data_IF_268525328638
#
_entry.id   IF_268525328638
#
_cell.length_a   1.000
_cell.length_b   1.000
_cell.length_c   1.000
_cell.angle_alpha   90.00
_cell.angle_beta   90.00
_cell.angle_gamma   90.00
#
_symmetry.space_group_name_H-M   'P 1'
#
loop_
_entity.id
_entity.type
_entity.pdbx_description
1 polymer ?
#
# COMPACT_ATOMS: atom_id res chain seq x y z
N UNK A 1 -34.67 -30.42 -3.17
CA UNK A 1 -33.17 -30.41 -3.26
C UNK A 1 -32.66 -29.61 -2.16
N UNK A 2 -31.85 -30.55 -1.08
CA UNK A 2 -31.36 -29.96 -0.09
C UNK A 2 -29.84 -29.51 -0.21
N UNK A 3 -29.43 -28.46 1.00
CA UNK A 3 -28.13 -28.20 0.30
C UNK A 3 -26.95 -28.97 1.33
N UNK A 4 -25.84 -29.22 0.94
CA UNK A 4 -25.02 -29.72 1.69
C UNK A 4 -24.12 -30.06 2.24
N UNK A 5 -23.86 -30.84 3.38
CA UNK A 5 -23.91 -30.26 4.78
C UNK A 5 -22.26 -29.32 5.03
N UNK A 6 -22.11 -28.76 6.05
CA UNK A 6 -21.11 -27.99 6.53
C UNK A 6 -19.68 -28.15 6.86
N UNK A 7 -19.34 -29.67 6.79
CA UNK A 7 -18.44 -30.21 7.36
C UNK A 7 -16.87 -30.06 6.19
N UNK A 8 -17.76 -29.71 4.82
CA UNK A 8 -16.15 -29.94 3.71
C UNK A 8 -15.19 -28.36 4.18
N UNK A 9 -15.40 -27.77 4.99
CA UNK A 9 -14.87 -25.99 5.10
C UNK A 9 -13.63 -25.82 6.37
N UNK A 10 -14.16 -27.58 6.89
CA UNK A 10 -13.16 -27.70 8.24
C UNK A 10 -11.97 -28.39 7.60
N UNK A 11 -12.12 -29.51 7.20
CA UNK A 11 -11.26 -30.28 6.29
C UNK A 11 -10.26 -29.70 5.85
N UNK A 12 -10.26 -28.14 5.33
CA UNK A 12 -9.06 -27.70 4.51
C UNK A 12 -8.49 -26.93 5.49
N UNK A 13 -8.61 -26.94 6.38
CA UNK A 13 -8.19 -26.00 7.46
C UNK A 13 -7.03 -26.86 8.69
N UNK A 14 -7.34 -28.18 8.45
CA UNK A 14 -6.98 -28.86 9.36
C UNK A 14 -5.56 -29.49 8.20
N UNK A 15 -5.51 -29.93 7.09
CA UNK A 15 -4.76 -30.47 5.73
C UNK A 15 -3.65 -29.22 5.82
N UNK A 16 -4.18 -27.98 6.00
CA UNK A 16 -3.14 -26.46 5.94
C UNK A 16 -1.75 -26.48 7.02
N UNK A 17 -2.00 -27.05 8.15
CA UNK A 17 -1.37 -27.14 9.30
C UNK A 17 -0.69 -28.57 9.65
N UNK A 18 -0.85 -29.50 9.03
CA UNK A 18 -0.60 -30.77 8.71
C UNK A 18 0.52 -31.13 8.09
N UNK A 19 1.24 -29.91 7.10
CA UNK A 19 2.60 -29.75 6.66
C UNK A 19 2.60 -29.78 4.80
N UNK A 20 1.22 -30.25 4.31
CA UNK A 20 1.01 -30.73 2.99
C UNK A 20 1.59 -29.09 2.35
N UNK A 21 2.01 -29.18 1.44
CA UNK A 21 2.65 -28.38 0.70
C UNK A 21 1.43 -27.51 -0.57
N UNK A 22 0.68 -26.54 0.12
CA UNK A 22 -0.39 -26.44 -0.79
C UNK A 22 0.36 -25.61 -1.85
N UNK A 23 0.39 -25.87 -3.10
CA UNK A 23 1.17 -25.13 -4.31
C UNK A 23 0.67 -23.85 -4.49
N UNK A 24 0.82 -22.82 -3.71
CA UNK A 24 0.61 -21.54 -4.40
C UNK A 24 1.37 -21.10 -5.75
N UNK A 25 0.34 -20.79 -6.63
CA UNK A 25 0.64 -20.15 -8.08
C UNK A 25 1.63 -18.73 -7.83
N UNK A 26 3.65 -19.97 -8.57
CA UNK A 26 4.45 -18.61 -8.41
C UNK A 26 4.33 -17.83 -9.20
N UNK A 27 3.97 -16.31 -8.68
CA UNK A 27 3.52 -14.99 -9.13
C UNK A 27 5.43 -15.03 -9.62
N UNK A 28 5.40 -14.55 -11.06
CA UNK A 28 6.58 -14.96 -11.91
C UNK A 28 7.03 -13.26 -11.60
N UNK A 29 7.59 -13.12 -10.57
CA UNK A 29 8.15 -11.36 -10.61
C UNK A 29 8.85 -11.47 -12.17
N UNK A 30 8.81 -10.62 -13.47
CA UNK A 30 9.09 -9.98 -14.43
C UNK A 30 10.07 -9.08 -14.07
N UNK A 31 11.87 -9.42 -13.98
CA UNK A 31 12.30 -8.52 -13.49
C UNK A 31 12.70 -7.32 -14.51
N UNK A 32 12.02 -5.89 -14.02
CA UNK A 32 12.66 -4.96 -14.79
C UNK A 32 14.23 -4.45 -14.52
N UNK A 33 14.69 -4.86 -15.97
CA UNK A 33 16.33 -4.61 -15.74
C UNK A 33 16.26 -2.68 -16.39
N UNK A 34 15.44 -2.28 -16.76
CA UNK A 34 15.41 -1.00 -17.16
C UNK A 34 14.87 0.18 -16.28
N UNK A 35 15.59 1.14 -15.67
CA UNK A 35 14.58 2.44 -15.19
C UNK A 35 15.02 3.32 -15.95
N UNK A 36 14.03 3.66 -17.06
CA UNK A 36 13.73 4.69 -17.96
C UNK A 36 13.58 5.92 -17.14
N UNK A 37 14.49 6.38 -16.63
CA UNK A 37 14.46 8.03 -15.93
C UNK A 37 14.91 8.89 -16.88
N UNK A 38 13.66 8.93 -17.93
CA UNK A 38 14.35 10.35 -19.10
C UNK A 38 13.36 11.51 -18.44
N UNK A 39 13.81 12.42 -18.21
CA UNK A 39 13.54 13.87 -18.11
C UNK A 39 13.50 14.49 -19.22
N UNK A 40 12.12 14.83 -19.25
CA UNK A 40 12.34 17.02 -19.79
C UNK A 40 10.82 17.33 -19.53
N UNK A 41 10.64 18.72 -19.30
CA UNK A 41 9.46 19.62 -19.62
C UNK A 41 9.09 19.29 -21.55
N UNK A 42 8.27 19.36 -21.43
CA UNK A 42 7.16 20.06 -22.49
C UNK A 42 5.83 20.65 -21.91
N UNK A 43 6.25 22.12 -21.84
CA UNK A 43 4.98 23.36 -21.77
C UNK A 43 4.37 22.59 -23.01
N UNK A 44 2.91 22.12 -23.00
CA UNK A 44 2.39 22.37 -24.43
C UNK A 44 0.79 22.40 -23.95
N UNK A 45 0.13 23.93 -24.04
CA UNK A 45 -0.99 24.13 -23.81
C UNK A 45 -2.35 23.25 -24.99
N UNK A 46 -2.99 22.72 -24.06
CA UNK A 46 -4.72 23.06 -24.99
C UNK A 46 -5.66 23.05 -23.98
N UNK A 47 -5.70 24.08 -24.13
CA UNK A 47 -7.27 24.86 -23.91
C UNK A 47 -8.46 23.77 -24.40
N UNK A 48 -9.20 23.31 -23.51
CA UNK A 48 -10.32 23.07 -24.05
C UNK A 48 -11.16 23.91 -22.41
N UNK A 49 -11.41 24.81 -22.77
CA UNK A 49 -12.67 25.63 -22.17
C UNK A 49 -13.75 25.16 -22.81
N UNK A 50 -14.63 24.23 -22.29
CA UNK A 50 -15.98 24.20 -22.73
C UNK A 50 -17.11 25.09 -22.35
N UNK A 51 -17.31 26.28 -23.28
CA UNK A 51 -17.52 27.51 -23.45
C UNK A 51 -19.33 27.18 -23.21
N UNK A 52 -19.50 27.58 -22.15
CA UNK A 52 -21.02 27.35 -21.90
C UNK A 52 -21.51 29.14 -21.68
N UNK A 53 -21.94 29.60 -22.99
CA UNK A 53 -22.49 30.79 -23.59
C UNK A 53 -23.36 30.55 -22.38
N UNK A 54 -23.21 31.47 -21.64
CA UNK A 54 -24.03 32.41 -20.77
C UNK A 54 -24.05 33.88 -20.05
N UNK A 55 -24.62 34.26 -21.13
CA UNK A 55 -24.98 36.16 -21.10
C UNK A 55 -25.01 36.85 -19.79
N UNK A 56 -24.28 37.40 -19.51
CA UNK A 56 -24.02 38.06 -18.10
C UNK A 56 -23.81 40.21 -18.84
N UNK A 57 -24.89 40.29 -18.85
CA UNK A 57 -24.77 41.60 -18.60
C UNK A 57 -25.13 42.56 -17.13
N UNK A 58 -24.57 43.67 -16.99
CA UNK A 58 -24.09 44.77 -16.09
C UNK A 58 -23.33 44.00 -14.57
N UNK A 59 -22.12 44.61 -14.72
CA UNK A 59 -21.67 45.75 -13.42
C UNK A 59 -21.10 45.42 -12.47
N UNK A 60 -19.87 45.31 -12.02
CA UNK A 60 -19.32 45.29 -10.59
C UNK A 60 -18.12 44.64 -10.22
N UNK A 61 -16.50 45.03 -9.53
CA UNK A 61 -15.76 45.24 -9.95
C UNK A 61 -14.93 43.39 -8.68
N UNK A 62 -14.00 42.94 -9.67
CA UNK A 62 -13.42 41.63 -9.03
C UNK A 62 -12.53 41.93 -7.43
N UNK A 63 -12.71 41.10 -6.38
CA UNK A 63 -11.90 40.88 -5.51
C UNK A 63 -11.91 39.41 -5.28
N UNK A 64 -10.84 38.82 -5.67
CA UNK A 64 -9.85 37.31 -4.44
C UNK A 64 -11.09 36.29 -4.59
N UNK A 65 -10.50 35.41 -5.43
CA UNK A 65 -10.29 33.70 -5.07
C UNK A 65 -11.21 33.94 -3.89
N UNK A 66 -11.40 32.01 -4.35
CA UNK A 66 -12.02 30.63 -2.91
C UNK A 66 -13.66 31.55 -2.78
N UNK A 67 -14.61 31.22 -3.68
CA UNK A 67 -15.61 31.39 -3.27
C UNK A 67 -16.00 29.26 -2.98
N UNK A 68 -16.28 29.31 -2.05
CA UNK A 68 -16.71 28.01 -1.97
C UNK A 68 -18.06 27.57 -2.21
N UNK A 69 -18.54 26.68 -3.33
CA UNK A 69 -19.75 26.78 -3.69
C UNK A 69 -21.24 26.21 -2.47
N UNK A 70 -21.73 27.82 -2.94
CA UNK A 70 -22.57 27.79 -1.72
C UNK A 70 -23.98 26.82 -2.21
N UNK A 71 -24.15 26.36 -0.54
CA UNK A 71 -24.83 24.78 -0.94
C UNK A 71 -26.12 25.46 -1.78
N UNK A 72 -27.19 24.85 -2.84
CA UNK A 72 -28.03 25.33 -3.44
C UNK A 72 -29.50 25.20 -3.02
N UNK A 73 -29.46 24.95 -1.45
CA UNK A 73 -30.57 24.70 -0.57
C UNK A 73 -31.49 25.59 -0.28
N UNK A 74 -30.80 26.97 -0.45
CA UNK A 74 -31.74 28.35 -0.39
C UNK A 74 -31.37 29.06 -1.47
N UNK A 75 -31.12 28.94 -2.15
CA UNK A 75 -30.53 29.85 -3.51
C UNK A 75 -32.07 30.23 -4.19
N UNK A 76 -33.29 31.52 -3.59
CA UNK A 76 -34.03 31.86 -4.21
C UNK A 76 -34.51 31.91 -6.24
N UNK A 77 -33.65 32.34 -6.82
CA UNK A 77 -32.77 32.67 -7.67
C UNK A 77 -32.96 31.02 -8.76
N UNK A 78 -32.22 29.86 -7.88
CA UNK A 78 -32.02 28.72 -8.23
C UNK A 78 -33.83 27.94 -7.95
N UNK A 79 -34.07 28.02 -7.29
CA UNK A 79 -35.33 27.65 -6.74
C UNK A 79 -36.55 28.17 -7.86
N UNK A 80 -36.47 29.85 -8.32
CA UNK A 80 -37.35 30.45 -9.32
C UNK A 80 -36.97 29.61 -10.53
N UNK A 81 -35.66 29.55 -11.24
CA UNK A 81 -35.12 28.96 -12.13
C UNK A 81 -35.50 27.55 -12.59
N UNK A 82 -35.56 26.51 -11.94
CA UNK A 82 -36.10 25.23 -11.48
C UNK A 82 -37.41 25.25 -11.73
N UNK A 83 -38.61 26.10 -11.18
CA UNK A 83 -39.86 26.49 -10.93
C UNK A 83 -40.44 26.78 -12.67
N UNK A 84 -39.56 27.89 -13.24
CA UNK A 84 -39.90 28.07 -14.42
C UNK A 84 -39.52 27.22 -15.80
N UNK A 85 -38.29 26.21 -15.33
CA UNK A 85 -38.04 24.90 -16.04
C UNK A 85 -39.22 23.85 -16.38
N UNK A 86 -39.64 24.27 -15.23
CA UNK A 86 -40.53 22.95 -14.51
C UNK A 86 -42.02 23.52 -15.69
N UNK A 87 -42.22 24.87 -14.92
CA UNK A 87 -43.72 24.76 -15.85
C UNK A 87 -43.60 25.17 -17.39
N UNK A 88 -42.21 25.50 -17.62
CA UNK A 88 -41.89 25.53 -19.38
C UNK A 88 -41.59 24.04 -19.98
N UNK A 89 -41.87 23.35 -19.16
CA UNK A 89 -41.32 22.12 -19.90
C UNK A 89 -42.85 20.93 -20.26
N UNK A 90 -42.97 20.78 -20.91
CA UNK A 90 -43.86 19.73 -21.94
C UNK A 90 -43.96 18.07 -21.28
N UNK A 91 -44.74 17.26 -20.66
CA UNK A 91 -44.56 16.16 -20.36
C UNK A 91 -44.77 15.52 -22.38
N UNK A 92 -43.71 14.61 -22.65
CA UNK A 92 -43.84 14.09 -23.25
C UNK A 92 -45.10 13.13 -23.65
N UNK A 93 -46.18 12.69 -25.06
CA UNK A 93 -46.88 12.55 -24.99
C UNK A 93 -47.19 11.10 -24.35
N UNK A 94 -45.99 10.14 -24.14
CA UNK A 94 -46.15 8.72 -23.73
C UNK A 94 -46.17 8.77 -22.18
N UNK A 95 -46.34 10.21 -21.55
CA UNK A 95 -46.03 10.17 -20.01
C UNK A 95 -47.19 11.42 -19.14
N UNK A 96 -47.98 11.84 -20.26
CA UNK A 96 -49.26 12.25 -19.67
C UNK A 96 -50.66 11.95 -19.21
N UNK A 97 -50.28 10.29 -18.90
CA UNK A 97 -51.65 9.79 -18.68
C UNK A 97 -51.11 9.58 -17.03
N UNK A 98 -49.58 9.28 -16.36
CA UNK A 98 -49.69 9.77 -14.98
C UNK A 98 -48.33 10.49 -14.66
N UNK A 99 -48.79 11.63 -14.22
CA UNK A 99 -47.73 13.09 -14.22
C UNK A 99 -46.64 13.02 -13.27
N UNK A 100 -47.29 11.81 -11.93
CA UNK A 100 -46.71 11.95 -10.72
C UNK A 100 -45.70 11.19 -10.73
N UNK A 101 -45.82 9.50 -11.51
CA UNK A 101 -45.20 8.84 -11.39
C UNK A 101 -43.85 8.58 -12.59
N UNK A 102 -43.70 9.67 -13.69
CA UNK A 102 -43.25 10.04 -14.55
C UNK A 102 -41.51 9.81 -14.34
N UNK A 103 -41.39 10.61 -13.05
CA UNK A 103 -40.22 10.76 -12.62
C UNK A 103 -39.20 9.91 -11.75
N UNK A 104 -40.29 9.01 -10.81
CA UNK A 104 -39.72 7.80 -9.99
C UNK A 104 -39.48 6.49 -10.50
N UNK A 105 -39.65 6.62 -11.58
CA UNK A 105 -39.15 5.52 -12.54
C UNK A 105 -37.49 4.87 -12.63
N UNK A 106 -36.51 5.96 -12.70
CA UNK A 106 -35.65 5.41 -12.93
C UNK A 106 -34.47 4.95 -12.05
N UNK A 107 -35.14 4.72 -10.69
CA UNK A 107 -34.40 4.24 -9.05
C UNK A 107 -34.80 2.65 -9.17
N UNK A 108 -35.77 1.96 -9.59
CA UNK A 108 -36.20 0.81 -9.63
C UNK A 108 -35.23 -0.29 -9.73
N UNK A 109 -34.96 -0.59 -10.90
CA UNK A 109 -34.51 -1.69 -11.62
C UNK A 109 -32.65 -1.76 -11.87
N UNK A 110 -31.73 -2.24 -10.98
CA UNK A 110 -30.68 -2.96 -11.15
C UNK A 110 -29.31 -2.52 -10.96
N UNK A 111 -29.39 -1.18 -10.92
CA UNK A 111 -28.29 -0.53 -10.10
C UNK A 111 -27.48 -0.58 -8.68
N UNK A 112 -28.70 -1.16 -7.68
CA UNK A 112 -28.65 -1.04 -6.16
C UNK A 112 -27.42 -1.50 -5.63
N UNK A 113 -27.00 -3.21 -6.67
CA UNK A 113 -26.19 -4.13 -5.61
C UNK A 113 -25.02 -4.16 -6.16
N UNK A 114 -24.32 -3.96 -6.94
CA UNK A 114 -23.26 -3.35 -7.59
C UNK A 114 -22.65 -2.30 -6.71
N UNK A 115 -23.32 -1.11 -6.46
CA UNK A 115 -22.95 0.01 -6.27
C UNK A 115 -23.17 -0.06 -4.44
N UNK A 116 -23.68 -0.94 -3.47
CA UNK A 116 -23.21 -1.23 -2.64
C UNK A 116 -22.12 -2.33 -2.37
N UNK A 117 -21.86 -3.34 -2.92
CA UNK A 117 -20.67 -3.65 -2.88
C UNK A 117 -19.16 -3.41 -3.07
N UNK A 118 -19.16 -2.23 -3.80
CA UNK A 118 -18.45 -1.13 -4.26
C UNK A 118 -18.10 -0.35 -2.91
N UNK A 119 -19.27 0.40 -2.42
CA UNK A 119 -19.31 1.07 -1.15
C UNK A 119 -18.86 -0.16 0.22
N UNK A 120 -19.01 -1.18 0.55
CA UNK A 120 -18.93 -2.03 1.27
C UNK A 120 -17.33 -2.11 1.53
N UNK A 121 -16.95 -2.54 0.54
CA UNK A 121 -15.10 -2.80 -0.23
C UNK A 121 -14.19 -0.92 0.35
N UNK A 122 -15.39 -0.09 -0.06
CA UNK A 122 -13.94 1.26 0.08
C UNK A 122 -14.28 1.55 1.60
N UNK A 123 -15.81 1.43 2.72
CA UNK A 123 -15.43 1.48 3.70
C UNK A 123 -14.66 0.57 4.23
N UNK A 124 -14.33 -0.89 4.21
CA UNK A 124 -13.82 -1.80 4.66
C UNK A 124 -11.89 -1.29 4.60
N UNK A 125 -11.59 -0.90 3.18
CA UNK A 125 -10.15 0.12 2.76
C UNK A 125 -9.89 0.70 3.66
N UNK A 126 -10.75 1.72 3.99
CA UNK A 126 -10.92 3.19 4.20
C UNK A 126 -10.45 3.04 6.16
N UNK A 127 -11.37 2.10 6.36
CA UNK A 127 -11.22 1.76 8.40
C UNK A 127 -9.35 0.96 8.53
N UNK A 128 -9.42 0.33 6.99
CA UNK A 128 -7.63 -0.64 7.16
C UNK A 128 -6.90 0.81 7.11
N UNK A 129 -7.34 1.86 6.81
CA UNK A 129 -6.45 2.94 6.49
C UNK A 129 -6.33 3.53 7.82
N UNK A 130 -7.39 3.94 8.37
CA UNK A 130 -7.82 4.00 9.69
C UNK A 130 -6.91 4.00 11.05
N UNK A 131 -7.28 2.61 11.07
CA UNK A 131 -6.66 1.81 11.83
C UNK A 131 -4.64 1.53 11.22
N UNK A 132 -4.26 1.64 10.12
CA UNK A 132 -2.93 2.23 10.26
C UNK A 132 -2.18 3.21 10.40
N UNK A 133 -2.93 4.45 10.73
CA UNK A 133 -3.11 6.17 10.93
C UNK A 133 -3.35 5.82 12.29
N UNK A 134 -4.01 5.92 13.05
CA UNK A 134 -4.08 4.91 14.53
C UNK A 134 -2.83 4.92 15.01
N UNK A 135 -2.49 3.60 14.52
CA UNK A 135 -1.07 2.87 15.28
C UNK A 135 -0.26 3.82 14.90
N UNK A 136 -0.10 4.57 13.98
CA UNK A 136 1.20 5.42 13.76
C UNK A 136 0.81 6.61 15.03
N UNK A 137 0.05 7.03 14.84
CA UNK A 137 -0.23 8.11 16.11
C UNK A 137 0.17 7.43 17.77
N UNK A 138 -0.55 6.13 18.21
CA UNK A 138 -0.01 5.98 19.14
C UNK A 138 1.47 5.58 19.36
N UNK A 139 2.62 5.35 18.69
CA UNK A 139 4.12 4.98 18.73
C UNK A 139 4.52 6.31 18.33
N UNK A 140 4.00 7.17 17.86
CA UNK A 140 4.96 8.89 17.50
C UNK A 140 4.45 9.68 18.48
N UNK A 141 5.05 9.15 20.07
CA UNK A 141 5.29 10.45 21.38
C UNK A 141 6.07 11.33 20.72
N UNK A 142 6.03 12.49 20.37
CA UNK A 142 6.57 13.75 20.28
C UNK A 142 7.65 13.71 18.86
N UNK A 143 8.21 12.84 18.17
CA UNK A 143 9.05 13.23 17.32
C UNK A 143 8.58 13.92 16.35
N UNK A 144 9.51 15.06 15.68
CA UNK A 144 9.26 15.47 14.03
C UNK A 144 9.47 14.78 13.51
N UNK A 145 8.45 14.50 11.70
CA UNK A 145 8.39 14.53 10.62
C UNK A 145 9.86 14.35 10.36
N UNK A 146 10.54 15.16 10.41
CA UNK A 146 11.97 15.05 10.03
C UNK A 146 12.97 14.01 10.96
N UNK A 147 13.13 14.62 12.33
CA UNK A 147 13.84 13.48 12.98
C UNK A 147 13.49 11.60 12.79
N UNK A 148 12.15 11.70 12.69
CA UNK A 148 11.72 10.12 11.61
C UNK A 148 12.24 9.91 10.83
N UNK A 149 12.68 10.43 9.59
CA UNK A 149 13.09 10.68 8.44
C UNK A 149 14.51 10.44 8.76
N UNK A 150 15.27 11.45 9.72
CA UNK A 150 16.70 11.42 9.78
C UNK A 150 16.95 10.01 10.50
N UNK A 151 16.32 9.17 11.67
CA UNK A 151 16.29 7.94 12.64
C UNK A 151 16.30 6.76 11.24
N UNK A 152 15.30 6.54 10.53
CA UNK A 152 15.21 5.48 9.48
C UNK A 152 16.44 5.45 8.37
N UNK A 153 16.90 7.16 8.17
CA UNK A 153 18.09 6.86 7.29
C UNK A 153 19.12 6.79 8.21
N UNK A 154 19.76 6.91 9.46
CA UNK A 154 20.99 6.39 10.35
C UNK A 154 20.66 4.89 10.31
N UNK A 155 19.31 4.21 10.94
CA UNK A 155 18.59 2.91 10.88
C UNK A 155 19.23 2.03 9.66
N UNK A 156 19.11 2.64 8.04
CA UNK A 156 19.33 1.84 6.87
C UNK A 156 20.84 2.02 6.74
N UNK A 157 21.58 2.95 7.74
CA UNK A 157 22.96 2.68 7.44
C UNK A 157 23.88 1.74 8.94
N UNK A 158 22.86 1.41 9.69
CA UNK A 158 23.28 0.82 10.66
C UNK A 158 22.87 -0.91 10.19
N UNK A 159 21.79 -1.54 9.41
CA UNK A 159 21.77 -2.33 9.35
C UNK A 159 22.30 -2.57 8.00
N UNK A 160 22.97 -2.13 7.49
CA UNK A 160 24.17 -2.30 5.91
C UNK A 160 25.50 -2.68 6.47
N UNK A 161 25.71 -1.93 7.58
CA UNK A 161 26.96 -2.13 8.14
C UNK A 161 26.91 -3.02 9.13
N UNK A 162 25.93 -4.00 9.78
CA UNK A 162 25.56 -4.88 10.44
C UNK A 162 25.51 -6.08 9.85
N UNK A 163 24.86 -6.18 8.79
CA UNK A 163 25.04 -6.82 8.13
C UNK A 163 26.25 -7.10 6.95
N UNK A 164 27.01 -6.49 6.21
CA UNK A 164 28.38 -6.15 6.12
C UNK A 164 29.41 -6.88 6.92
N UNK A 165 29.12 -6.35 8.56
CA UNK A 165 29.98 -7.00 9.17
C UNK A 165 30.09 -8.71 9.73
N UNK A 166 28.36 -8.78 9.82
CA UNK A 166 27.84 -10.28 9.87
C UNK A 166 28.38 -11.35 8.52
N UNK A 167 28.23 -10.83 7.23
CA UNK A 167 28.50 -11.24 6.05
C UNK A 167 30.13 -12.04 6.22
N UNK A 168 30.62 -10.46 6.42
CA UNK A 168 32.24 -10.85 6.89
C UNK A 168 32.59 -11.65 7.72
N UNK A 169 32.42 -11.93 8.93
CA UNK A 169 32.79 -13.03 9.59
C UNK A 169 31.98 -14.10 8.97
N UNK A 170 30.79 -14.44 8.77
CA UNK A 170 31.03 -15.59 8.17
C UNK A 170 31.38 -16.29 6.90
N UNK A 171 31.80 -15.43 6.16
CA UNK A 171 32.99 -15.34 4.95
C UNK A 171 33.86 -15.66 5.58
N UNK A 172 34.26 -15.03 6.46
CA UNK A 172 35.79 -15.64 7.55
C UNK A 172 35.86 -16.65 7.76
N UNK A 173 34.97 -17.52 8.61
CA UNK A 173 34.59 -18.59 9.13
C UNK A 173 34.43 -20.02 8.28
N UNK A 174 33.91 -19.37 7.17
CA UNK A 174 33.99 -20.50 5.97
C UNK A 174 34.94 -20.47 5.00
N UNK A 175 35.59 -19.29 5.21
CA UNK A 175 37.31 -19.31 4.35
C UNK A 175 38.24 -20.09 5.23
N UNK A 176 37.76 -20.06 6.38
CA UNK A 176 38.66 -20.78 7.80
C UNK A 176 38.31 -22.45 7.79
N UNK A 177 37.23 -22.39 7.39
CA UNK A 177 36.65 -24.04 7.32
C UNK A 177 36.87 -24.46 5.25
N UNK A 178 36.57 -23.48 4.73
CA UNK A 178 37.61 -24.10 3.12
C UNK A 178 38.85 -24.16 3.52
N UNK A 179 39.63 -23.50 4.01
CA UNK A 179 41.18 -23.99 4.22
C UNK A 179 41.40 -25.17 4.88
N UNK A 180 40.58 -25.36 5.83
CA UNK A 180 40.58 -26.39 6.53
C UNK A 180 40.28 -27.83 6.11
N UNK A 181 39.16 -27.62 4.93
CA UNK A 181 39.03 -28.58 4.08
C UNK A 181 40.07 -29.12 3.06
N UNK A 182 40.51 -28.13 2.47
CA UNK A 182 41.55 -27.33 1.31
C UNK A 182 43.16 -28.62 2.24
N UNK A 183 43.16 -28.12 3.46
CA UNK A 183 44.47 -28.86 4.12
C UNK A 183 44.00 -30.77 4.90
N UNK A 184 42.34 -31.13 4.36
CA UNK A 184 41.37 -31.80 5.11
C UNK A 184 42.37 -33.40 3.74
N UNK A 185 42.92 -32.86 2.80
CA UNK A 185 43.55 -34.14 2.19
C UNK A 185 44.87 -34.51 3.41
N UNK A 186 45.45 -34.04 3.95
CA UNK A 186 45.25 -34.92 5.75
C UNK A 186 45.02 -34.93 6.77
N UNK A 187 44.02 -36.02 6.66
CA UNK A 187 43.76 -36.35 8.02
C UNK A 187 44.02 -36.27 9.22
N UNK A 188 44.12 -35.71 10.45
CA UNK A 188 44.22 -35.73 11.62
C UNK A 188 45.28 -34.43 12.09
N UNK A 189 44.89 -33.11 11.40
CA UNK A 189 45.55 -31.90 11.27
C UNK A 189 44.94 -31.40 12.68
N UNK A 190 43.50 -31.27 12.76
CA UNK A 190 42.55 -30.30 13.75
C UNK A 190 43.13 -31.23 15.24
N UNK A 191 43.60 -32.66 15.50
CA UNK A 191 44.04 -33.32 16.50
C UNK A 191 45.37 -33.35 16.85
N UNK A 192 46.03 -32.73 15.68
CA UNK A 192 47.65 -32.29 16.41
C UNK A 192 47.74 -30.65 16.79
N UNK A 193 46.59 -30.01 16.24
CA UNK A 193 46.36 -28.54 16.42
C UNK A 193 45.88 -28.80 17.72
N UNK A 194 44.85 -29.14 18.34
CA UNK A 194 44.14 -29.16 19.74
C UNK A 194 45.63 -29.54 20.64
N UNK A 195 46.35 -30.55 20.79
CA UNK A 195 47.67 -30.57 20.93
C UNK A 195 48.31 -30.17 21.22
N UNK A 196 48.40 -29.18 20.24
CA UNK A 196 50.09 -28.08 20.07
C UNK A 196 49.31 -27.16 20.93
N UNK A 197 47.86 -26.20 20.57
CA UNK A 197 47.26 -25.48 21.60
C UNK A 197 47.40 -25.75 23.09
N UNK A 198 46.95 -26.98 23.56
CA UNK A 198 47.26 -27.21 24.86
C UNK A 198 48.66 -26.80 25.45
N UNK A 199 49.17 -27.88 24.65
CA UNK A 199 51.36 -27.69 25.28
C UNK A 199 50.98 -25.96 25.12
N UNK A 200 50.66 -24.96 23.80
CA UNK A 200 51.58 -24.06 23.78
C UNK A 200 50.88 -23.12 25.14
N UNK A 201 49.32 -23.53 25.81
CA UNK A 201 48.54 -23.02 26.97
C UNK A 201 49.91 -22.96 28.27
N UNK A 202 50.34 -24.27 28.26
CA UNK A 202 51.02 -24.96 29.35
C UNK A 202 52.23 -24.59 29.42
N UNK A 203 52.65 -24.26 28.09
CA UNK A 203 53.81 -23.79 27.90
C UNK A 203 53.99 -22.06 28.25
N UNK A 204 52.87 -20.99 27.90
CA UNK A 204 52.85 -20.30 28.05
C UNK A 204 52.53 -20.25 29.96
N UNK A 205 51.42 -20.92 30.49
CA UNK A 205 51.76 -20.53 31.69
C UNK A 205 52.91 -21.20 32.25
N UNK A 206 53.66 -22.23 32.41
CA UNK A 206 54.61 -22.28 33.19
C UNK A 206 56.07 -21.31 32.96
N UNK A 207 55.70 -20.51 31.91
CA UNK A 207 57.06 -19.17 31.47
C UNK A 207 56.26 -18.12 32.42
N UNK A 208 55.21 -18.57 32.77
CA UNK A 208 54.09 -16.67 33.44
C UNK A 208 54.51 -17.14 35.03
N UNK A 209 55.30 -18.38 35.34
CA UNK A 209 55.00 -19.16 36.80
C UNK A 209 56.67 -19.07 37.16
N UNK A 210 57.27 -18.20 36.13
CA UNK A 210 58.94 -17.95 36.80
C UNK A 210 58.85 -16.77 36.98
#
# INVERSE_FOLDING_TARGET
MAPPPPSLKKRRLEEAMRGGKASRPKKRFRKQRDYHSSSESDDDLDNTSNVHDGDSDVGGPTTGANSRPVSKRNDPSAFATSMSRILSSKLPAARRADPVLARARKSGDGAPAAATDRKVRAAERRERLERRQDKARVVDGGATADEKRLRKTAQRGVVRLFNAVRAAQVRAAEQAKKDRQGSAAVVGLDKREARAREMSRDAFLQKMMV
#
